data_IF_392600669947
#
_entry.id   IF_392600669947
#
_cell.length_a   1.000
_cell.length_b   1.000
_cell.length_c   1.000
_cell.angle_alpha   90.00
_cell.angle_beta   90.00
_cell.angle_gamma   90.00
#
_symmetry.space_group_name_H-M   'P 1'
#
loop_
_entity.id
_entity.type
_entity.pdbx_description
1 polymer ?
#
# COMPACT_ATOMS: atom_id res chain seq x y z
N UNK A 1 -18.24 1.68 -0.80
CA UNK A 1 -18.37 0.47 -1.75
C UNK A 1 -18.86 0.63 -3.00
N UNK A 2 -20.26 1.32 -2.93
CA UNK A 2 -21.10 1.52 -4.51
C UNK A 2 -20.05 2.39 -5.86
N UNK A 3 -19.56 3.41 -5.08
CA UNK A 3 -18.94 4.23 -5.79
C UNK A 3 -17.35 3.80 -6.74
N UNK A 4 -17.03 2.70 -5.69
CA UNK A 4 -15.53 2.16 -6.46
C UNK A 4 -16.39 0.89 -7.25
N UNK A 5 -17.08 0.34 -6.73
CA UNK A 5 -17.57 -0.71 -7.25
C UNK A 5 -18.31 -0.38 -9.33
N UNK A 6 -19.03 0.68 -9.23
CA UNK A 6 -19.03 1.65 -10.23
C UNK A 6 -18.14 2.38 -10.88
N UNK A 7 -17.14 2.67 -10.32
CA UNK A 7 -15.70 2.97 -10.76
C UNK A 7 -15.25 2.20 -11.90
N UNK A 8 -14.93 1.08 -10.95
CA UNK A 8 -14.63 -0.57 -11.58
C UNK A 8 -14.99 -1.44 -12.25
N UNK A 9 -16.43 -0.63 -12.32
CA UNK A 9 -17.76 -1.42 -13.63
C UNK A 9 -17.51 -2.84 -13.58
N UNK A 10 -18.16 -3.27 -11.93
CA UNK A 10 -18.47 -4.49 -11.02
C UNK A 10 -19.38 -4.26 -10.32
N UNK A 11 -20.14 -5.62 -9.82
CA UNK A 11 -20.93 -5.26 -8.61
C UNK A 11 -20.50 -4.95 -7.65
N UNK A 12 -21.21 -4.22 -6.57
CA UNK A 12 -21.08 -4.47 -4.87
C UNK A 12 -20.70 -5.62 -4.47
N UNK A 13 -21.11 -6.70 -4.66
CA UNK A 13 -21.15 -7.84 -4.28
C UNK A 13 -19.79 -8.72 -4.78
N UNK A 14 -19.40 -8.50 -5.82
CA UNK A 14 -18.38 -8.97 -6.26
C UNK A 14 -17.02 -7.85 -5.73
N UNK A 15 -17.17 -6.92 -5.38
CA UNK A 15 -16.44 -6.13 -4.75
C UNK A 15 -16.45 -6.65 -2.91
N UNK A 16 -17.42 -6.60 -2.69
CA UNK A 16 -17.79 -7.50 -1.36
C UNK A 16 -16.61 -8.48 -0.91
N UNK A 17 -16.94 -9.48 -2.09
CA UNK A 17 -15.85 -10.77 -1.67
C UNK A 17 -14.60 -10.88 -1.90
N UNK A 18 -14.16 -9.52 -3.32
CA UNK A 18 -12.73 -9.51 -3.24
C UNK A 18 -12.31 -9.20 -1.92
N UNK A 19 -12.59 -8.70 -1.24
CA UNK A 19 -12.29 -7.43 -0.10
C UNK A 19 -12.57 -8.86 1.17
N UNK A 20 -13.03 -9.39 1.13
CA UNK A 20 -13.51 -10.44 1.90
C UNK A 20 -12.28 -11.26 2.12
N UNK A 21 -11.41 -11.66 1.12
CA UNK A 21 -10.76 -12.78 0.75
C UNK A 21 -11.63 -13.85 -0.10
N UNK A 22 -12.46 -13.63 -0.30
CA UNK A 22 -13.79 -14.67 -1.24
C UNK A 22 -13.68 -14.88 -2.45
N UNK A 23 -13.12 -14.07 -3.03
CA UNK A 23 -12.65 -14.30 -4.55
C UNK A 23 -11.61 -13.52 -4.59
N UNK A 24 -10.45 -14.26 -5.77
CA UNK A 24 -9.57 -13.87 -6.45
C UNK A 24 -9.34 -13.19 -7.54
N UNK A 25 -9.32 -11.85 -7.77
CA UNK A 25 -9.27 -11.07 -8.84
C UNK A 25 -8.20 -11.38 -9.40
N UNK A 26 -8.66 -10.54 -10.84
CA UNK A 26 -7.22 -10.98 -11.94
C UNK A 26 -6.77 -9.79 -11.73
N UNK A 27 -5.54 -9.42 -13.04
CA UNK A 27 -4.44 -8.67 -12.71
C UNK A 27 -4.94 -7.50 -13.18
N UNK A 28 -6.24 -7.76 -14.50
CA UNK A 28 -6.89 -6.65 -14.92
C UNK A 28 -8.11 -5.78 -13.89
N UNK A 29 -8.44 -6.84 -13.03
CA UNK A 29 -9.29 -6.14 -12.41
C UNK A 29 -8.56 -5.65 -11.27
N UNK A 30 -7.33 -5.83 -11.06
CA UNK A 30 -6.64 -5.15 -9.71
C UNK A 30 -6.30 -3.77 -10.27
N UNK A 31 -5.74 -3.40 -11.38
CA UNK A 31 -5.51 -2.25 -12.58
C UNK A 31 -7.01 -1.93 -12.09
N UNK A 32 -8.15 -2.22 -12.68
CA UNK A 32 -9.32 -1.35 -12.73
C UNK A 32 -9.61 -0.75 -11.52
N UNK A 33 -9.30 -1.70 -10.47
CA UNK A 33 -9.50 -1.21 -8.62
C UNK A 33 -8.56 -0.04 -8.40
N UNK A 34 -7.51 0.02 -8.70
CA UNK A 34 -6.15 0.95 -8.95
C UNK A 34 -6.68 2.39 -9.62
N UNK A 35 -6.90 2.19 -10.63
CA UNK A 35 -7.34 3.31 -11.24
C UNK A 35 -9.07 3.82 -11.02
N UNK A 36 -10.09 3.21 -9.78
CA UNK A 36 -11.13 3.14 -9.40
C UNK A 36 -10.89 4.34 -7.54
N UNK A 37 -9.90 3.59 -7.19
CA UNK A 37 -9.03 4.03 -5.82
C UNK A 37 -8.17 5.51 -5.80
N UNK A 38 -7.83 5.66 -7.16
CA UNK A 38 -6.90 6.73 -7.71
C UNK A 38 -5.87 6.60 -6.76
N UNK A 39 -4.98 5.12 -7.13
CA UNK A 39 -3.82 4.85 -6.44
C UNK A 39 -3.04 4.16 -7.46
N UNK A 40 -1.63 4.31 -7.06
CA UNK A 40 -0.91 3.61 -7.83
C UNK A 40 -1.41 2.03 -7.54
N UNK A 41 -0.63 1.07 -8.45
CA UNK A 41 -1.07 -0.30 -8.67
C UNK A 41 -0.34 -1.02 -7.61
N UNK A 42 1.40 -0.38 -7.03
CA UNK A 42 1.81 -1.09 -6.23
C UNK A 42 1.52 -0.93 -4.52
N UNK A 43 0.48 0.17 -4.31
CA UNK A 43 -0.09 0.69 -3.10
C UNK A 43 -1.77 -0.33 -3.16
N UNK A 44 -1.66 -1.48 -3.77
CA UNK A 44 -2.56 -2.44 -3.62
C UNK A 44 -1.65 -3.11 -2.65
N UNK A 45 -0.91 -3.28 -3.09
CA UNK A 45 0.05 -4.46 -2.46
C UNK A 45 1.39 -4.03 -1.51
N UNK A 46 0.81 -2.64 -0.59
CA UNK A 46 1.71 -1.61 0.08
C UNK A 46 0.58 -2.80 1.50
N UNK A 47 1.09 -4.12 2.08
CA UNK A 47 1.01 -4.31 3.76
C UNK A 47 1.69 -3.88 4.75
N UNK A 48 2.28 -2.48 4.03
CA UNK A 48 3.52 -1.78 5.62
C UNK A 48 2.52 -1.30 7.00
N UNK A 49 1.25 -1.61 6.92
CA UNK A 49 0.13 -1.44 8.35
C UNK A 49 0.45 -2.93 8.66
N UNK A 50 0.34 -3.74 8.29
CA UNK A 50 0.74 -5.22 8.43
C UNK A 50 2.15 -5.59 9.06
N UNK A 51 3.15 -5.04 8.44
CA UNK A 51 4.73 -5.16 9.15
C UNK A 51 4.88 -5.17 10.16
N UNK A 52 5.37 -6.61 10.63
CA UNK A 52 5.67 -7.30 12.14
C UNK A 52 6.68 -6.12 12.62
N UNK A 53 7.20 -6.51 13.69
CA UNK A 53 8.42 -5.57 14.56
C UNK A 53 9.62 -5.55 13.79
N UNK A 54 9.74 -7.04 13.03
CA UNK A 54 10.87 -7.36 12.14
C UNK A 54 10.88 -7.04 11.02
N UNK A 55 10.05 -7.09 9.98
CA UNK A 55 9.96 -6.62 8.93
C UNK A 55 9.72 -4.67 8.49
N UNK A 56 9.41 -4.49 9.61
CA UNK A 56 10.01 -2.51 10.13
C UNK A 56 10.95 -2.43 10.42
N UNK A 57 12.06 -3.44 11.01
CA UNK A 57 13.35 -3.16 11.44
C UNK A 57 14.17 -3.47 10.16
N UNK A 58 13.91 -4.36 9.46
CA UNK A 58 14.12 -4.76 7.72
C UNK A 58 14.32 -3.73 7.12
N UNK A 59 12.89 -3.09 6.74
CA UNK A 59 12.75 -2.34 5.48
C UNK A 59 13.63 -0.53 6.17
N UNK A 60 13.82 -0.35 7.46
CA UNK A 60 14.56 0.48 8.21
C UNK A 60 15.91 0.47 7.56
N UNK A 61 16.70 -0.75 7.71
CA UNK A 61 17.58 -1.04 7.60
C UNK A 61 18.44 -1.04 5.92
N UNK A 62 16.99 -1.66 5.56
CA UNK A 62 17.69 -1.40 3.81
C UNK A 62 17.59 0.00 3.17
N UNK A 63 16.59 0.50 3.80
CA UNK A 63 16.25 1.85 3.28
C UNK A 63 17.87 2.70 3.71
N UNK A 64 18.15 2.76 5.03
CA UNK A 64 19.33 2.93 5.21
C UNK A 64 20.62 2.51 4.73
N UNK A 65 20.86 1.80 4.05
CA UNK A 65 22.10 1.18 2.83
C UNK A 65 21.93 1.61 1.88
N UNK A 66 21.19 2.13 1.36
CA UNK A 66 21.07 2.40 0.13
C UNK A 66 20.65 3.90 -0.56
N UNK A 67 20.18 4.69 0.42
CA UNK A 67 19.86 5.94 0.37
C UNK A 67 21.43 6.78 0.87
N UNK A 68 21.05 8.23 -0.02
CA UNK A 68 21.99 8.89 0.11
C UNK A 68 22.34 9.63 1.48
N UNK A 69 23.82 10.96 1.34
CA UNK A 69 23.84 11.36 2.82
C UNK A 69 22.65 12.48 2.85
N UNK A 70 22.40 13.33 1.84
CA UNK A 70 20.92 14.27 1.95
C UNK A 70 19.86 13.37 2.53
N UNK A 71 19.66 12.02 1.85
CA UNK A 71 18.08 11.86 2.18
C UNK A 71 18.24 11.01 3.67
N UNK A 72 19.36 10.17 4.11
CA UNK A 72 19.65 9.54 5.52
C UNK A 72 19.57 11.39 6.74
N UNK A 73 20.15 12.04 6.12
CA UNK A 73 19.59 13.66 6.92
C UNK A 73 18.59 13.94 7.07
N UNK A 74 17.62 14.29 6.34
CA UNK A 74 16.20 14.28 6.41
C UNK A 74 15.20 13.12 7.27
N UNK A 75 15.71 12.31 6.73
CA UNK A 75 15.31 10.68 7.44
C UNK A 75 15.56 10.94 8.85
N UNK A 76 16.61 11.25 9.37
CA UNK A 76 16.81 11.65 10.38
C UNK A 76 16.19 12.65 11.30
N UNK A 77 15.65 13.85 10.85
CA UNK A 77 14.95 14.69 10.95
C UNK A 77 13.51 14.60 11.11
N UNK A 78 13.04 13.84 10.29
CA UNK A 78 11.64 13.31 10.67
C UNK A 78 11.49 12.46 12.00
N UNK A 79 12.51 11.36 11.83
CA UNK A 79 12.48 10.41 13.14
C UNK A 79 12.64 11.24 14.47
N UNK A 80 13.84 12.10 14.65
CA UNK A 80 14.01 12.62 16.12
C UNK A 80 12.47 13.55 16.36
N UNK A 81 11.88 14.26 14.85
CA UNK A 81 10.69 14.98 15.33
C UNK A 81 9.19 14.47 15.88
N UNK A 82 9.22 12.56 15.26
CA UNK A 82 8.32 11.99 16.19
C UNK A 82 8.90 11.15 17.13
N UNK A 83 9.65 11.16 17.47
CA UNK A 83 10.28 10.65 18.79
C UNK A 83 10.56 11.68 20.16
N UNK A 84 9.92 12.69 19.67
CA UNK A 84 9.78 13.22 20.78
C UNK A 84 8.17 13.67 21.29
#
# INVERSE_FOLDING_TARGET
QEQIAEKADISPNYLSRIECGKENPTLDMLIKLSHALEVEMWEIFDFGHVAGRKDLKEAIQSFARTADEPTLRLALKIIRTVSR
#
